data_IF_475774570127
#
_entry.id   IF_475774570127
#
_cell.length_a   1.000
_cell.length_b   1.000
_cell.length_c   1.000
_cell.angle_alpha   90.00
_cell.angle_beta   90.00
_cell.angle_gamma   90.00
#
_symmetry.space_group_name_H-M   'P 1'
#
loop_
_entity.id
_entity.type
_entity.pdbx_description
1 polymer ?
#
# COMPACT_ATOMS: atom_id res chain seq x y z
N UNK A 1 48.28 -42.16 38.18
CA UNK A 1 47.80 -41.10 37.84
C UNK A 1 46.43 -40.34 39.08
N UNK A 2 47.31 -39.71 39.81
CA UNK A 2 46.44 -39.44 41.63
C UNK A 2 45.03 -39.08 41.23
N UNK A 3 43.87 -39.25 42.14
CA UNK A 3 42.74 -39.29 41.80
C UNK A 3 42.99 -37.69 42.43
N UNK A 4 43.65 -37.11 43.40
CA UNK A 4 43.39 -35.81 44.60
C UNK A 4 43.74 -34.82 43.02
N UNK A 5 44.95 -34.99 42.11
CA UNK A 5 45.12 -34.05 41.13
C UNK A 5 44.26 -33.60 40.26
N UNK A 6 43.65 -34.63 39.69
CA UNK A 6 42.36 -34.65 39.06
C UNK A 6 41.42 -33.96 39.49
N UNK A 7 40.24 -34.47 41.02
CA UNK A 7 39.62 -33.32 41.71
C UNK A 7 40.47 -31.64 41.80
N UNK A 8 41.77 -31.69 42.02
CA UNK A 8 41.72 -30.46 41.99
C UNK A 8 42.20 -29.49 40.57
N UNK A 9 42.46 -30.50 39.69
CA UNK A 9 42.23 -29.72 38.19
C UNK A 9 40.68 -29.11 38.08
N UNK A 10 39.71 -30.39 38.38
CA UNK A 10 38.23 -30.19 38.33
C UNK A 10 38.15 -28.62 38.71
N UNK A 11 38.44 -28.95 40.14
CA UNK A 11 37.81 -27.82 41.05
C UNK A 11 38.59 -26.42 40.52
N UNK A 12 39.46 -26.42 39.65
CA UNK A 12 39.92 -25.06 39.37
C UNK A 12 39.57 -24.81 37.76
N UNK A 13 38.96 -25.64 36.98
CA UNK A 13 38.22 -25.50 35.85
C UNK A 13 36.57 -24.97 36.50
N UNK A 14 36.29 -25.70 37.14
CA UNK A 14 34.34 -25.13 38.04
C UNK A 14 34.98 -23.62 38.08
N UNK A 15 36.04 -23.39 39.07
CA UNK A 15 36.17 -22.02 39.65
C UNK A 15 36.36 -21.17 38.39
N UNK A 16 37.18 -21.43 37.35
CA UNK A 16 37.09 -20.22 36.36
C UNK A 16 35.92 -20.59 35.30
N UNK A 17 35.46 -21.50 35.16
CA UNK A 17 34.11 -20.94 34.33
C UNK A 17 33.17 -20.23 34.99
N UNK A 18 33.15 -20.70 35.98
CA UNK A 18 32.11 -19.85 37.27
C UNK A 18 32.61 -18.36 37.10
N UNK A 19 33.76 -18.10 37.39
CA UNK A 19 33.82 -16.34 38.03
C UNK A 19 35.09 -16.45 37.91
N UNK A 20 36.68 -16.82 37.53
CA UNK A 20 37.94 -16.79 37.31
C UNK A 20 38.55 -16.28 36.29
N UNK A 21 37.77 -15.79 34.86
CA UNK A 21 38.54 -15.93 33.79
C UNK A 21 37.30 -14.93 33.26
N UNK A 22 38.02 -14.13 32.05
CA UNK A 22 37.67 -12.51 31.32
C UNK A 22 36.23 -13.52 30.38
N UNK A 23 35.94 -14.44 30.30
CA UNK A 23 35.13 -15.07 29.32
C UNK A 23 34.34 -15.61 30.67
N UNK A 24 34.07 -16.15 31.75
CA UNK A 24 33.28 -16.76 33.11
C UNK A 24 32.06 -16.07 32.76
N UNK A 25 31.16 -17.27 33.32
CA UNK A 25 29.73 -16.72 33.22
C UNK A 25 29.26 -15.64 34.05
N UNK A 26 30.04 -15.10 35.52
CA UNK A 26 29.74 -14.28 35.63
C UNK A 26 30.12 -12.64 35.30
N UNK A 27 31.28 -12.69 34.34
CA UNK A 27 31.57 -11.58 33.89
C UNK A 27 30.97 -11.37 32.43
N UNK A 28 30.25 -12.40 31.81
CA UNK A 28 28.99 -12.07 30.63
C UNK A 28 27.35 -12.22 31.42
N UNK A 29 27.62 -11.33 32.75
CA UNK A 29 26.05 -10.88 33.18
C UNK A 29 25.05 -10.32 32.45
N UNK A 30 25.17 -9.96 31.82
CA UNK A 30 24.32 -9.57 30.19
C UNK A 30 24.09 -10.14 29.36
N UNK A 31 24.39 -11.71 29.74
CA UNK A 31 23.62 -12.34 28.92
C UNK A 31 23.38 -13.83 29.96
N UNK A 32 23.70 -13.96 31.40
CA UNK A 32 23.15 -15.01 32.05
C UNK A 32 22.46 -14.87 33.01
N UNK A 33 22.48 -12.94 33.61
CA UNK A 33 21.75 -12.17 34.11
C UNK A 33 21.93 -12.17 35.60
N UNK A 34 23.08 -12.65 35.86
CA UNK A 34 23.70 -13.03 37.16
C UNK A 34 25.09 -12.49 37.63
N UNK A 35 25.25 -11.04 38.18
CA UNK A 35 26.45 -10.75 38.17
C UNK A 35 27.44 -11.12 39.27
N UNK A 36 26.54 -12.20 40.35
CA UNK A 36 26.87 -12.44 41.49
C UNK A 36 27.11 -14.03 41.37
N UNK A 37 27.50 -14.40 40.37
CA UNK A 37 27.43 -15.88 39.78
C UNK A 37 28.71 -16.58 40.17
N UNK A 38 28.25 -17.44 40.94
CA UNK A 38 30.00 -18.63 41.76
C UNK A 38 29.87 -20.25 41.45
N UNK A 39 30.68 -20.60 41.74
CA UNK A 39 31.08 -21.87 41.55
C UNK A 39 29.78 -22.48 42.44
N UNK A 40 29.40 -22.51 43.82
CA UNK A 40 28.59 -23.04 43.84
C UNK A 40 27.15 -23.11 43.23
N UNK A 41 26.70 -22.03 42.39
CA UNK A 41 25.53 -22.31 41.93
C UNK A 41 26.08 -23.19 40.27
N UNK A 42 27.06 -22.63 39.82
CA UNK A 42 27.25 -24.13 38.71
C UNK A 42 27.12 -24.78 39.31
N UNK A 43 28.01 -25.47 40.25
CA UNK A 43 27.82 -27.03 41.03
C UNK A 43 26.37 -27.45 41.00
N UNK A 44 25.22 -26.74 41.89
CA UNK A 44 23.99 -27.22 41.26
C UNK A 44 23.23 -26.78 40.02
N UNK A 45 23.49 -26.22 39.07
CA UNK A 45 23.10 -26.40 37.86
C UNK A 45 23.66 -27.04 37.24
N UNK A 46 25.06 -28.05 37.15
CA UNK A 46 25.64 -29.20 36.78
C UNK A 46 24.56 -30.57 37.27
N UNK A 47 24.18 -30.32 38.52
CA UNK A 47 23.59 -31.82 39.14
C UNK A 47 22.27 -31.45 38.49
N UNK A 48 21.52 -30.36 37.90
CA UNK A 48 20.07 -30.02 37.66
C UNK A 48 20.08 -30.90 35.89
N UNK A 49 21.20 -30.45 35.58
CA UNK A 49 21.58 -31.24 34.40
C UNK A 49 21.71 -32.61 33.99
N UNK A 50 22.10 -32.94 35.11
CA UNK A 50 22.45 -34.35 34.56
C UNK A 50 21.20 -35.31 35.22
N UNK A 51 20.15 -34.91 35.91
CA UNK A 51 19.11 -35.21 35.83
C UNK A 51 18.87 -36.00 34.46
N UNK A 52 17.85 -36.82 34.61
CA UNK A 52 17.22 -37.64 33.06
C UNK A 52 15.86 -36.73 32.77
N UNK A 53 15.43 -35.50 33.86
CA UNK A 53 14.16 -34.77 33.43
C UNK A 53 14.81 -33.47 32.74
N UNK A 54 16.09 -33.39 32.25
CA UNK A 54 16.50 -32.13 31.78
C UNK A 54 16.54 -32.63 30.29
N UNK A 55 16.12 -31.13 29.54
CA UNK A 55 15.89 -31.17 28.35
C UNK A 55 16.80 -30.18 27.89
N UNK A 56 17.55 -30.41 26.97
CA UNK A 56 18.66 -29.21 26.72
C UNK A 56 17.95 -28.62 25.07
N UNK A 57 18.19 -27.14 25.01
CA UNK A 57 17.82 -26.52 24.31
C UNK A 57 18.40 -27.23 23.10
N UNK A 58 17.77 -27.03 21.61
CA UNK A 58 18.60 -27.55 20.32
C UNK A 58 19.07 -26.08 20.17
N UNK A 59 19.87 -26.22 19.04
CA UNK A 59 21.22 -25.23 18.32
C UNK A 59 20.00 -23.65 18.03
N UNK A 60 18.85 -24.08 17.51
CA UNK A 60 18.12 -22.82 16.71
C UNK A 60 17.33 -22.36 17.75
N UNK A 61 17.09 -22.93 19.33
CA UNK A 61 16.58 -22.04 20.25
C UNK A 61 17.48 -21.27 20.56
N UNK A 62 18.72 -21.56 21.26
CA UNK A 62 19.54 -21.71 21.37
C UNK A 62 20.14 -19.96 20.97
N UNK A 63 20.41 -20.29 19.38
CA UNK A 63 20.79 -19.42 18.35
C UNK A 63 19.58 -17.56 18.86
N UNK A 64 17.70 -18.47 18.86
CA UNK A 64 17.02 -17.21 18.48
C UNK A 64 17.01 -16.80 20.08
N UNK A 65 16.88 -17.37 21.50
CA UNK A 65 17.45 -16.81 23.05
C UNK A 65 18.82 -15.55 22.77
N UNK A 66 19.99 -15.88 22.39
CA UNK A 66 21.07 -15.33 21.98
C UNK A 66 20.61 -13.83 21.48
N UNK A 67 20.00 -14.11 20.53
CA UNK A 67 19.77 -12.92 19.70
C UNK A 67 18.86 -11.99 20.30
N UNK A 68 17.80 -12.20 21.35
CA UNK A 68 16.71 -11.86 21.97
C UNK A 68 18.07 -11.49 23.59
N UNK A 69 18.53 -11.71 23.56
CA UNK A 69 18.97 -11.30 25.03
C UNK A 69 19.89 -10.32 24.77
N UNK A 70 20.30 -10.41 23.89
CA UNK A 70 21.44 -8.75 22.73
C UNK A 70 20.59 -8.20 22.19
N UNK A 71 19.32 -8.16 22.25
CA UNK A 71 18.14 -6.93 20.96
C UNK A 71 18.19 -6.00 22.33
N UNK A 72 18.54 -4.93 21.70
CA UNK A 72 18.43 -3.62 22.20
C UNK A 72 17.25 -3.00 21.85
N UNK A 73 16.59 -2.30 23.23
CA UNK A 73 15.46 -1.90 22.48
C UNK A 73 15.35 -1.38 21.38
N UNK A 74 14.38 -1.51 20.59
CA UNK A 74 14.55 -1.09 19.14
C UNK A 74 13.38 0.60 19.40
N UNK A 75 13.69 1.56 18.99
CA UNK A 75 12.69 2.79 19.36
C UNK A 75 11.40 2.04 18.19
N UNK A 76 10.72 2.89 18.83
CA UNK A 76 9.31 2.70 17.98
C UNK A 76 9.13 3.53 16.75
N UNK A 77 8.89 2.38 15.97
CA UNK A 77 8.79 2.51 14.26
C UNK A 77 8.12 3.92 13.88
N UNK A 78 8.33 4.30 12.75
CA UNK A 78 7.63 5.43 12.19
C UNK A 78 5.90 5.36 12.23
N UNK A 79 4.91 6.47 12.18
CA UNK A 79 3.95 6.13 12.33
C UNK A 79 3.82 6.28 10.65
N UNK A 80 2.55 4.67 9.94
CA UNK A 80 2.64 4.63 9.29
C UNK A 80 1.44 5.37 8.92
N UNK A 81 1.51 6.18 7.24
CA UNK A 81 0.53 7.36 6.91
C UNK A 81 -0.44 6.71 6.93
N UNK A 82 -1.96 6.91 7.20
CA UNK A 82 -3.48 6.38 6.84
C UNK A 82 -3.71 6.91 5.47
N UNK A 83 -4.03 6.21 4.79
CA UNK A 83 -4.93 7.32 3.54
C UNK A 83 -6.47 6.87 3.65
N UNK A 84 -6.70 8.60 4.14
CA UNK A 84 -8.44 8.79 3.89
C UNK A 84 -8.88 9.51 2.62
N UNK A 85 -9.33 7.99 1.99
CA UNK A 85 -9.82 8.36 0.67
C UNK A 85 -11.38 7.59 0.84
N UNK A 86 -12.11 8.47 0.76
CA UNK A 86 -14.17 7.81 0.72
C UNK A 86 -14.29 7.66 -0.63
N UNK A 87 -13.97 6.00 -0.98
CA UNK A 87 -13.89 5.74 -2.20
C UNK A 87 -15.55 5.43 -2.21
N UNK A 88 -16.13 5.27 -1.94
CA UNK A 88 -18.00 5.18 -2.12
C UNK A 88 -17.84 6.96 -2.55
N UNK A 89 -18.13 7.42 -2.14
CA UNK A 89 -18.43 9.01 -2.33
C UNK A 89 -18.28 9.64 -4.01
N UNK A 90 -16.42 9.18 -4.16
CA UNK A 90 -16.02 9.04 -5.97
C UNK A 90 -15.93 8.28 -6.73
N UNK A 91 -16.59 6.83 -6.31
CA UNK A 91 -17.34 6.07 -7.27
C UNK A 91 -18.89 7.00 -7.22
N UNK A 92 -19.64 7.46 -6.35
CA UNK A 92 -20.59 7.98 -6.66
C UNK A 92 -20.74 9.12 -7.58
N UNK A 93 -19.63 10.00 -7.42
CA UNK A 93 -19.36 10.99 -8.20
C UNK A 93 -19.30 10.84 -9.61
N UNK A 94 -18.37 9.98 -10.04
CA UNK A 94 -18.27 9.15 -11.43
C UNK A 94 -19.03 8.98 -12.28
N UNK A 95 -20.07 7.89 -11.58
CA UNK A 95 -21.04 7.38 -12.15
C UNK A 95 -22.48 8.32 -12.29
N UNK A 96 -22.44 9.39 -10.80
CA UNK A 96 -22.97 10.72 -11.95
C UNK A 96 -23.09 11.32 -13.06
N UNK A 97 -21.56 11.11 -12.90
CA UNK A 97 -20.86 12.44 -14.08
C UNK A 97 -21.31 11.10 -15.36
N UNK A 98 -21.09 9.68 -15.48
CA UNK A 98 -21.32 9.07 -16.76
C UNK A 98 -22.65 8.82 -16.91
N UNK A 99 -23.23 8.72 -16.20
CA UNK A 99 -24.85 8.46 -16.29
C UNK A 99 -25.60 9.91 -16.62
N UNK A 100 -25.37 11.32 -16.23
CA UNK A 100 -25.51 12.31 -16.99
C UNK A 100 -25.58 11.97 -18.62
N UNK A 101 -26.72 13.04 -18.71
CA UNK A 101 -27.28 12.98 -20.29
C UNK A 101 -27.09 14.56 -20.39
N UNK A 102 -27.18 15.12 -21.37
CA UNK A 102 -27.14 16.42 -22.74
C UNK A 102 -28.45 15.93 -23.07
N UNK A 103 -29.31 17.58 -23.41
CA UNK A 103 -30.45 17.55 -23.96
C UNK A 103 -30.12 16.99 -25.57
N UNK A 104 -31.05 15.98 -25.71
CA UNK A 104 -30.90 15.33 -27.25
C UNK A 104 -31.84 15.86 -28.53
N UNK A 105 -32.74 17.49 -27.69
CA UNK A 105 -33.58 18.02 -28.94
C UNK A 105 -32.32 18.52 -29.57
N UNK A 106 -32.39 19.06 -30.69
CA UNK A 106 -30.94 20.26 -31.24
C UNK A 106 -29.60 19.67 -31.18
N UNK A 107 -29.69 18.41 -31.10
CA UNK A 107 -28.07 17.68 -31.41
C UNK A 107 -28.40 17.05 -32.91
N UNK A 108 -27.06 17.56 -33.59
CA UNK A 108 -26.60 16.37 -35.08
C UNK A 108 -26.25 15.37 -34.52
N UNK A 109 -27.20 14.05 -35.01
CA UNK A 109 -26.90 12.96 -35.03
C UNK A 109 -25.89 12.05 -35.04
N UNK A 110 -24.91 12.46 -36.09
CA UNK A 110 -23.90 12.11 -36.71
C UNK A 110 -22.74 12.15 -35.69
N UNK A 111 -22.78 13.73 -34.88
CA UNK A 111 -21.58 14.26 -34.40
C UNK A 111 -21.89 13.04 -32.74
N UNK A 112 -23.26 12.75 -32.40
CA UNK A 112 -23.67 11.97 -30.90
C UNK A 112 -23.32 10.65 -31.08
N UNK A 113 -23.44 9.91 -32.37
CA UNK A 113 -22.54 8.80 -33.01
C UNK A 113 -21.34 8.30 -32.98
N UNK A 114 -21.16 9.43 -33.40
CA UNK A 114 -19.40 9.68 -33.70
C UNK A 114 -18.35 10.52 -33.33
N UNK A 115 -17.90 10.40 -31.44
CA UNK A 115 -17.30 10.83 -30.57
C UNK A 115 -15.95 11.50 -31.36
N UNK A 116 -15.17 10.45 -32.21
CA UNK A 116 -14.21 11.13 -33.15
C UNK A 116 -14.58 12.25 -34.07
N UNK A 117 -15.85 12.26 -34.94
CA UNK A 117 -16.01 13.43 -35.33
C UNK A 117 -16.57 14.62 -35.01
N UNK A 118 -17.24 14.27 -33.79
CA UNK A 118 -17.50 15.56 -32.90
C UNK A 118 -16.30 15.70 -32.55
N UNK A 119 -15.91 15.45 -31.97
CA UNK A 119 -14.03 16.52 -31.49
C UNK A 119 -13.52 16.91 -32.66
N UNK A 120 -13.34 16.63 -33.86
CA UNK A 120 -13.25 17.24 -34.53
C UNK A 120 -13.80 18.47 -35.51
N UNK A 121 -14.76 18.48 -35.44
CA UNK A 121 -16.01 19.12 -35.70
C UNK A 121 -15.92 20.14 -34.45
N UNK A 122 -15.65 20.16 -33.43
CA UNK A 122 -15.31 20.92 -31.80
C UNK A 122 -14.25 21.84 -32.08
N UNK A 123 -12.76 21.06 -32.56
CA UNK A 123 -11.84 22.13 -32.58
C UNK A 123 -12.02 22.65 -33.83
N UNK A 124 -12.76 22.01 -35.02
CA UNK A 124 -12.72 22.58 -36.09
C UNK A 124 -13.83 24.15 -35.62
N UNK A 125 -14.89 24.19 -34.98
CA UNK A 125 -15.29 25.58 -34.19
C UNK A 125 -14.56 26.83 -34.07
N UNK A 126 -13.43 26.55 -33.14
CA UNK A 126 -12.67 27.58 -32.53
C UNK A 126 -11.69 28.20 -33.60
N UNK A 127 -12.03 27.43 -34.50
CA UNK A 127 -10.94 27.97 -35.92
C UNK A 127 -11.85 29.02 -36.64
N UNK A 128 -13.10 29.12 -36.35
CA UNK A 128 -14.15 29.52 -37.18
C UNK A 128 -15.19 30.63 -36.39
N UNK A 129 -14.63 30.91 -35.29
CA UNK A 129 -15.16 32.38 -34.57
C UNK A 129 -15.49 33.58 -35.34
N UNK A 130 -14.80 33.82 -36.24
CA UNK A 130 -14.78 34.96 -37.20
C UNK A 130 -14.20 34.97 -38.21
N UNK A 131 -15.15 33.98 -38.91
CA UNK A 131 -15.17 33.78 -40.23
C UNK A 131 -16.63 32.68 -41.02
N UNK A 132 -17.08 33.42 -41.85
CA UNK A 132 -18.26 32.13 -42.92
C UNK A 132 -17.27 31.67 -43.74
N UNK A 133 -15.95 31.59 -44.18
CA UNK A 133 -15.72 30.95 -44.75
C UNK A 133 -14.97 29.34 -44.45
N UNK A 134 -15.07 28.14 -44.55
CA UNK A 134 -14.55 27.06 -43.97
C UNK A 134 -12.98 27.14 -44.63
N UNK A 135 -12.36 27.10 -43.00
CA UNK A 135 -10.96 26.58 -43.37
C UNK A 135 -10.15 26.14 -43.63
N UNK A 136 -10.70 24.68 -44.01
CA UNK A 136 -10.39 23.70 -44.55
C UNK A 136 -10.83 23.60 -46.15
N UNK A 137 -11.65 23.49 -47.01
CA UNK A 137 -12.80 23.26 -47.57
C UNK A 137 -12.76 24.83 -48.98
N UNK A 138 -12.59 25.93 -47.87
CA UNK A 138 -12.40 27.23 -48.46
C UNK A 138 -14.02 27.57 -49.45
N UNK A 139 -15.25 26.60 -48.65
CA UNK A 139 -16.58 26.36 -49.19
C UNK A 139 -17.12 27.70 -48.14
N UNK A 140 -17.96 28.44 -48.17
CA UNK A 140 -19.27 29.53 -47.12
C UNK A 140 -19.95 28.22 -46.56
N UNK A 141 -19.94 28.08 -45.49
CA UNK A 141 -20.39 27.84 -44.35
C UNK A 141 -21.84 28.15 -44.15
N UNK A 142 -23.19 27.97 -44.18
CA UNK A 142 -24.25 28.83 -44.09
C UNK A 142 -24.92 29.07 -42.84
N UNK A 143 -25.49 30.22 -42.22
CA UNK A 143 -25.79 30.32 -41.33
C UNK A 143 -26.61 29.46 -39.99
N UNK A 144 -27.55 28.50 -41.00
CA UNK A 144 -28.33 27.43 -40.52
C UNK A 144 -27.23 26.38 -40.03
N UNK A 145 -25.79 25.98 -40.79
CA UNK A 145 -25.06 25.13 -40.25
C UNK A 145 -24.51 25.65 -39.03
N UNK A 146 -24.13 27.08 -38.43
CA UNK A 146 -23.45 27.53 -37.48
C UNK A 146 -24.67 27.57 -36.24
N UNK A 147 -25.92 27.59 -36.72
CA UNK A 147 -26.57 27.53 -35.47
C UNK A 147 -26.97 26.13 -35.15
N UNK A 148 -27.24 25.28 -36.03
CA UNK A 148 -27.04 23.91 -35.50
C UNK A 148 -25.94 23.70 -35.00
N UNK A 149 -25.08 24.00 -35.10
CA UNK A 149 -23.44 23.78 -34.11
C UNK A 149 -23.54 24.04 -33.06
N UNK A 150 -23.68 25.43 -32.86
CA UNK A 150 -24.64 26.37 -31.65
C UNK A 150 -25.67 25.16 -30.07
N UNK A 151 -26.31 24.59 -31.32
CA UNK A 151 -27.34 23.86 -30.01
C UNK A 151 -26.34 22.56 -29.82
N UNK A 152 -25.69 21.90 -30.80
CA UNK A 152 -24.79 20.84 -30.61
C UNK A 152 -24.03 20.92 -28.98
N UNK A 153 -23.20 22.59 -29.51
CA UNK A 153 -21.94 22.88 -28.45
C UNK A 153 -22.13 23.41 -27.54
N UNK A 154 -23.72 23.46 -26.70
CA UNK A 154 -24.19 24.26 -25.88
C UNK A 154 -23.95 24.34 -24.66
N UNK A 155 -24.29 25.15 -23.22
CA UNK A 155 -23.95 25.16 -22.26
C UNK A 155 -24.00 24.17 -21.51
N UNK A 156 -24.85 23.24 -21.46
CA UNK A 156 -25.25 21.52 -21.38
C UNK A 156 -24.22 20.62 -22.10
N UNK A 157 -23.84 20.52 -22.60
CA UNK A 157 -22.83 20.04 -22.88
C UNK A 157 -21.40 20.49 -22.78
N UNK A 158 -21.06 21.98 -22.30
CA UNK A 158 -19.90 22.77 -22.09
C UNK A 158 -19.38 22.38 -20.55
N UNK A 159 -21.14 22.26 -19.35
CA UNK A 159 -20.81 21.76 -18.43
C UNK A 159 -20.45 20.68 -18.16
N UNK A 160 -21.06 19.39 -18.69
CA UNK A 160 -20.49 18.18 -18.40
C UNK A 160 -19.09 17.90 -18.77
N UNK A 161 -18.31 18.59 -19.65
CA UNK A 161 -17.23 18.80 -19.96
C UNK A 161 -16.44 18.75 -19.04
N UNK A 162 -16.98 20.63 -18.46
CA UNK A 162 -16.21 21.08 -16.56
C UNK A 162 -16.12 20.17 -15.96
N UNK A 163 -17.39 19.13 -15.60
CA UNK A 163 -17.09 18.38 -14.85
C UNK A 163 -16.84 17.64 -14.66
N UNK A 164 -16.56 16.76 -16.27
CA UNK A 164 -15.85 15.47 -16.43
C UNK A 164 -14.10 15.67 -15.62
N UNK A 165 -13.47 17.01 -15.96
CA UNK A 165 -12.55 17.12 -16.51
C UNK A 165 -12.29 17.44 -14.61
N UNK A 166 -13.14 18.22 -14.14
CA UNK A 166 -12.77 18.12 -12.53
C UNK A 166 -13.25 16.66 -11.99
N UNK A 167 -13.78 15.98 -12.28
CA UNK A 167 -13.78 14.18 -11.92
C UNK A 167 -12.51 13.82 -11.91
N UNK A 168 -11.55 13.81 -13.13
CA UNK A 168 -10.33 13.53 -13.67
C UNK A 168 -9.29 13.98 -12.51
N UNK A 169 -9.48 15.51 -12.45
CA UNK A 169 -8.27 15.95 -11.37
C UNK A 169 -8.72 15.50 -10.60
N UNK A 170 -10.10 15.24 -9.76
CA UNK A 170 -9.99 14.87 -8.14
C UNK A 170 -9.22 13.00 -8.73
N UNK A 171 -9.98 12.21 -9.83
CA UNK A 171 -9.32 10.97 -9.38
C UNK A 171 -7.61 10.98 -9.27
N UNK A 172 -6.85 11.90 -9.79
CA UNK A 172 -5.39 12.09 -10.19
C UNK A 172 -4.71 11.90 -8.61
N UNK A 173 -5.18 13.38 -8.10
CA UNK A 173 -4.86 13.97 -7.09
C UNK A 173 -5.65 12.78 -5.79
N UNK A 174 -6.57 11.68 -5.67
CA UNK A 174 -6.57 10.83 -4.69
C UNK A 174 -5.64 9.52 -4.95
N UNK A 175 -5.04 9.44 -6.16
CA UNK A 175 -4.20 8.34 -6.76
C UNK A 175 -2.63 8.53 -6.53
N UNK A 176 -2.97 9.92 -6.42
CA UNK A 176 -1.49 10.47 -6.00
C UNK A 176 -0.84 10.36 -4.72
N UNK A 177 -2.06 10.09 -3.69
CA UNK A 177 -1.67 9.85 -2.65
C UNK A 177 -1.51 8.38 -1.83
N UNK A 178 -1.74 7.37 -2.52
CA UNK A 178 -1.36 6.02 -2.79
C UNK A 178 -0.05 5.43 -2.94
N UNK A 179 0.47 6.16 -2.08
CA UNK A 179 2.09 5.78 -1.61
C UNK A 179 1.95 5.14 -0.27
N UNK A 180 3.06 4.03 -0.13
CA UNK A 180 3.04 3.74 0.85
C UNK A 180 4.57 3.29 1.31
N UNK A 181 5.69 3.71 2.51
CA UNK A 181 6.41 3.28 2.02
C UNK A 181 6.90 3.23 3.78
N UNK A 182 7.43 1.20 4.08
CA UNK A 182 7.37 0.84 4.95
C UNK A 182 8.94 0.06 4.77
N UNK A 183 9.98 0.91 5.77
CA UNK A 183 10.94 0.28 6.24
C UNK A 183 11.10 -0.81 7.32
N UNK A 184 11.85 -1.73 6.96
CA UNK A 184 11.23 -3.26 8.07
C UNK A 184 13.07 -2.93 8.94
N UNK A 185 13.76 -2.83 8.80
CA UNK A 185 14.62 -2.12 9.43
C UNK A 185 14.02 -1.76 10.66
N UNK A 186 13.28 -0.96 11.16
CA UNK A 186 12.93 -0.11 12.01
C UNK A 186 11.95 -1.28 13.28
N UNK A 187 11.87 -2.75 12.15
CA UNK A 187 10.94 -4.00 13.41
C UNK A 187 12.63 -5.28 13.73
N UNK A 188 12.44 -5.48 14.47
CA UNK A 188 12.41 -6.69 14.67
C UNK A 188 13.12 -7.87 14.02
N UNK A 189 13.94 -8.25 13.97
CA UNK A 189 14.62 -9.15 12.72
C UNK A 189 13.36 -10.32 12.83
N UNK A 190 12.87 -10.74 14.07
CA UNK A 190 11.93 -11.78 13.87
C UNK A 190 10.53 -11.61 13.10
N UNK A 191 10.56 -10.56 12.71
CA UNK A 191 9.24 -9.93 11.66
C UNK A 191 9.44 -9.88 10.34
N UNK A 192 10.83 -9.86 9.77
CA UNK A 192 11.51 -9.13 8.55
C UNK A 192 10.79 -10.27 7.54
N UNK A 193 10.01 -11.53 8.15
CA UNK A 193 10.04 -12.41 6.94
C UNK A 193 8.54 -11.95 6.89
N UNK A 194 7.34 -11.68 7.65
CA UNK A 194 5.91 -11.60 8.02
C UNK A 194 6.09 -9.56 7.28
N UNK A 195 6.72 -9.32 7.68
CA UNK A 195 6.70 -7.58 7.31
C UNK A 195 6.56 -7.40 5.99
N UNK A 196 7.96 -8.31 5.48
CA UNK A 196 8.38 -8.31 3.58
C UNK A 196 7.12 -9.16 2.84
N UNK A 197 6.54 -10.01 3.36
CA UNK A 197 5.35 -10.36 2.74
C UNK A 197 4.07 -9.17 2.36
N UNK A 198 3.77 -9.11 3.46
CA UNK A 198 2.91 -8.08 3.50
C UNK A 198 2.65 -6.58 3.19
N UNK A 199 4.14 -6.16 3.00
CA UNK A 199 4.71 -4.98 1.93
C UNK A 199 4.60 -5.71 0.96
N UNK A 200 4.79 -6.92 -0.03
CA UNK A 200 4.84 -6.87 -0.96
C UNK A 200 3.03 -7.03 -1.70
N UNK A 201 2.44 -7.92 -0.68
CA UNK A 201 0.53 -7.71 -0.45
C UNK A 201 0.22 -6.14 -0.97
N UNK A 202 0.45 -5.00 0.11
CA UNK A 202 0.25 -3.88 -0.01
C UNK A 202 0.95 -3.38 -0.81
N UNK A 203 2.10 -3.66 -1.70
CA UNK A 203 2.44 -2.70 -3.15
C UNK A 203 1.37 -3.22 -4.15
N UNK A 204 1.36 -4.54 -4.17
CA UNK A 204 0.49 -5.12 -5.45
C UNK A 204 -0.91 -4.53 -5.36
N UNK A 205 -1.24 -4.83 -3.91
CA UNK A 205 -3.04 -3.81 -3.88
C UNK A 205 -2.88 -2.32 -4.34
N UNK A 206 -2.19 -1.65 -3.89
CA UNK A 206 -1.71 -0.38 -4.33
C UNK A 206 -1.67 -0.01 -5.45
N UNK A 207 -1.25 -0.86 -6.03
CA UNK A 207 -0.91 -0.84 -7.99
C UNK A 207 -2.87 -1.02 -8.68
N UNK A 208 -3.15 -2.26 -7.98
CA UNK A 208 -4.55 -2.69 -8.50
C UNK A 208 -5.48 -1.43 -8.48
N UNK A 209 -5.40 -0.54 -7.02
CA UNK A 209 -5.96 0.48 -6.68
C UNK A 209 -5.98 1.47 -8.10
N UNK A 210 -4.49 2.02 -8.27
CA UNK A 210 -4.23 2.93 -9.00
C UNK A 210 -4.55 2.50 -10.54
N UNK A 211 -4.65 1.42 -10.93
CA UNK A 211 -4.94 1.00 -11.53
C UNK A 211 -6.70 0.95 -12.39
N UNK A 212 -7.67 0.78 -11.19
CA UNK A 212 -9.04 0.86 -10.63
C UNK A 212 -8.93 2.57 -11.08
N UNK A 213 -8.38 3.46 -10.30
CA UNK A 213 -8.33 4.82 -11.12
C UNK A 213 -7.81 5.21 -12.43
N UNK A 214 -7.23 4.68 -12.46
CA UNK A 214 -7.06 4.70 -14.50
C UNK A 214 -8.19 4.24 -15.18
N UNK A 215 -8.55 3.20 -14.86
CA UNK A 215 -10.09 2.65 -15.27
C UNK A 215 -11.23 4.03 -15.30
N UNK A 216 -11.10 4.78 -14.32
CA UNK A 216 -12.65 5.67 -14.44
C UNK A 216 -12.03 7.09 -14.88
N UNK A 217 -10.49 7.41 -15.19
CA UNK A 217 -9.81 8.16 -15.50
C UNK A 217 -10.59 7.73 -17.46
N UNK A 218 -10.04 6.74 -17.50
CA UNK A 218 -10.82 6.35 -19.10
C UNK A 218 -12.16 6.33 -19.55
N UNK A 219 -12.35 5.88 -18.33
CA UNK A 219 -14.26 6.30 -18.65
C UNK A 219 -14.93 7.30 -19.13
N UNK A 220 -14.57 8.26 -18.23
CA UNK A 220 -14.31 10.05 -17.89
C UNK A 220 -14.14 10.89 -19.34
N UNK A 221 -12.84 10.18 -19.69
CA UNK A 221 -12.40 10.52 -20.61
C UNK A 221 -13.14 9.99 -22.68
N UNK A 222 -13.39 9.29 -22.43
CA UNK A 222 -14.12 8.14 -23.07
C UNK A 222 -15.60 9.34 -23.32
N UNK A 223 -16.19 9.20 -22.09
CA UNK A 223 -17.62 10.03 -21.59
C UNK A 223 -17.09 11.65 -22.46
N UNK A 224 -16.38 11.98 -22.68
CA UNK A 224 -15.74 13.44 -23.05
C UNK A 224 -16.37 13.72 -24.67
N UNK A 225 -16.20 12.84 -25.37
CA UNK A 225 -16.10 12.23 -26.68
C UNK A 225 -17.13 11.97 -27.31
N UNK A 226 -17.94 10.87 -26.27
CA UNK A 226 -19.17 9.83 -26.77
C UNK A 226 -19.71 10.73 -25.79
N UNK A 227 -21.41 10.89 -26.04
CA UNK A 227 -22.23 10.93 -25.28
C UNK A 227 -22.84 9.72 -24.44
N UNK A 228 -22.69 8.82 -25.45
CA UNK A 228 -23.46 7.64 -24.90
C UNK A 228 -21.93 6.75 -24.54
N UNK A 229 -21.74 6.72 -23.06
CA UNK A 229 -21.08 5.86 -22.19
C UNK A 229 -21.88 4.56 -21.01
N UNK A 230 -21.49 3.49 -21.63
CA UNK A 230 -22.24 2.44 -20.17
C UNK A 230 -20.94 2.31 -19.20
N UNK A 231 -21.73 2.53 -18.04
CA UNK A 231 -20.50 2.01 -16.88
C UNK A 231 -20.90 0.63 -17.08
N UNK A 232 -19.65 -0.55 -17.00
CA UNK A 232 -20.23 -1.57 -16.30
C UNK A 232 -20.09 -1.57 -15.37
N UNK A 233 -21.33 -2.22 -14.68
CA UNK A 233 -21.59 -2.81 -13.34
C UNK A 233 -20.31 -3.67 -12.80
N UNK A 234 -19.93 -4.33 -13.43
CA UNK A 234 -18.53 -4.95 -13.09
C UNK A 234 -17.55 -4.87 -13.11
N UNK A 235 -16.91 -3.60 -13.35
CA UNK A 235 -15.79 -2.93 -12.97
C UNK A 235 -15.96 -2.38 -11.69
N UNK A 236 -16.83 -1.76 -11.43
CA UNK A 236 -17.16 -1.24 -9.88
C UNK A 236 -17.21 -2.37 -9.15
N UNK A 237 -17.66 -3.76 -8.81
CA UNK A 237 -17.60 -4.31 -8.29
C UNK A 237 -16.28 -4.75 -7.97
N UNK A 238 -15.16 -5.06 -9.08
CA UNK A 238 -14.10 -5.39 -9.05
C UNK A 238 -13.14 -4.36 -8.01
N UNK A 239 -13.65 -3.17 -8.18
CA UNK A 239 -12.65 -1.41 -7.55
C UNK A 239 -13.49 -2.26 -6.02
N UNK A 240 -14.39 -2.49 -5.74
CA UNK A 240 -14.83 -2.89 -4.59
C UNK A 240 -14.06 -3.78 -3.61
N UNK A 241 -13.72 -4.89 -4.51
CA UNK A 241 -13.49 -6.00 -3.82
C UNK A 241 -11.69 -5.46 -3.55
N UNK A 242 -11.12 -5.34 -4.32
CA UNK A 242 -9.59 -4.45 -4.06
C UNK A 242 -9.66 -3.47 -2.69
N UNK A 243 -11.04 -2.77 -2.84
CA UNK A 243 -10.96 -1.68 -1.73
C UNK A 243 -10.97 -2.10 -0.47
N UNK A 244 -11.95 -3.43 -0.27
CA UNK A 244 -12.14 -4.25 0.86
C UNK A 244 -10.51 -5.07 1.51
N UNK A 245 -9.79 -5.50 0.38
CA UNK A 245 -8.45 -6.14 0.25
C UNK A 245 -7.50 -5.42 1.06
N UNK A 246 -7.68 -4.07 0.29
CA UNK A 246 -6.61 -3.21 1.05
C UNK A 246 -6.75 -2.53 2.08
N UNK A 247 -8.13 -2.41 2.94
CA UNK A 247 -8.58 -2.40 4.11
C UNK A 247 -7.91 -3.09 5.00
N UNK A 248 -8.57 -4.43 4.57
CA UNK A 248 -8.38 -5.83 5.66
C UNK A 248 -6.67 -5.92 5.88
N UNK A 249 -5.66 -5.77 5.13
CA UNK A 249 -3.80 -5.73 4.69
C UNK A 249 -3.74 -4.44 5.62
N UNK A 250 -4.29 -3.09 5.58
CA UNK A 250 -3.57 -1.89 6.52
C UNK A 250 -4.27 -2.40 7.74
N UNK A 251 -5.53 -2.94 7.78
CA UNK A 251 -5.44 -3.23 9.69
C UNK A 251 -4.90 -4.45 9.81
N UNK A 252 -4.78 -5.28 9.56
CA UNK A 252 -3.51 -6.25 9.94
C UNK A 252 -2.16 -6.19 9.93
N UNK A 253 -2.01 -4.65 9.36
CA UNK A 253 -0.80 -4.42 9.62
C UNK A 253 -0.26 -3.23 10.86
N UNK A 254 -1.40 -2.68 11.09
CA UNK A 254 -1.89 -2.07 12.38
C UNK A 254 -1.60 -2.27 13.76
N UNK A 255 -2.10 -4.28 13.53
CA UNK A 255 -2.26 -5.30 14.91
C UNK A 255 -1.00 -5.69 14.50
N UNK A 256 -0.49 -5.82 14.03
CA UNK A 256 0.72 -6.91 13.91
C UNK A 256 1.64 -5.62 14.79
N UNK A 257 1.74 -4.24 14.62
CA UNK A 257 2.76 -3.51 15.09
C UNK A 257 2.60 -3.07 16.65
N UNK A 258 1.02 -3.14 16.65
CA UNK A 258 0.70 -2.82 17.92
C UNK A 258 0.95 -4.06 19.40
N UNK A 259 0.80 -4.91 18.94
CA UNK A 259 0.90 -6.23 20.08
C UNK A 259 1.82 -6.99 20.55
N UNK A 260 3.52 -7.03 19.90
CA UNK A 260 4.42 -7.38 20.39
C UNK A 260 4.21 -8.77 21.22
N UNK A 261 2.74 -9.29 21.37
CA UNK A 261 2.98 -10.28 21.97
C UNK A 261 2.64 -11.82 21.03
N UNK A 262 4.09 -12.30 21.42
CA UNK A 262 4.36 -13.85 20.88
C UNK A 262 3.08 -14.99 21.78
N UNK A 263 2.33 -15.47 21.01
CA UNK A 263 2.14 -16.76 20.92
C UNK A 263 3.28 -17.88 21.04
#
# INVERSE_FOLDING_TARGET
MNFENKNKELQNLLKNKASGQESSIRTQYNKFGDPNYNITKLAREIESVCKSIYQPLTEDAKATHDKLILQIKMDDPPAILQFNIEFESLIKAVEEILNSQVGQSDKIDELVQNGLLNKWVEDGLIHHKERTICAFCSNIIPSERFEALRHHFDEESKNLKSRINKGIELLNSKKSLLKVNIDVNYFYNSFHIELNSLKSELSNLLEMQKNSFNTLILCLEDKKINYLVLLILYHLLIILMIFIKFWIVLELLGKNILTGQTS
#
